data_IF_785750321250
#
_entry.id   IF_785750321250
#
_cell.length_a   1.000
_cell.length_b   1.000
_cell.length_c   1.000
_cell.angle_alpha   90.00
_cell.angle_beta   90.00
_cell.angle_gamma   90.00
#
_symmetry.space_group_name_H-M   'P 1'
#
loop_
_entity.id
_entity.type
_entity.pdbx_description
1 polymer ?
#
# COMPACT_ATOMS: atom_id res chain seq x y z
N UNK A 1 -10.32 -15.91 -21.77
CA UNK A 1 -9.32 -15.43 -21.34
C UNK A 1 -7.86 -16.62 -22.25
N UNK A 2 -7.11 -15.48 -23.20
CA UNK A 2 -6.50 -16.16 -23.90
C UNK A 2 -5.14 -16.78 -23.60
N UNK A 3 -5.13 -17.60 -24.16
CA UNK A 3 -4.01 -18.89 -23.69
C UNK A 3 -2.44 -18.43 -23.33
N UNK A 4 -2.11 -17.40 -24.11
CA UNK A 4 -1.05 -16.72 -24.63
C UNK A 4 -0.91 -15.54 -23.13
N UNK A 5 -1.50 -15.50 -22.74
CA UNK A 5 -1.58 -14.66 -21.14
C UNK A 5 -0.66 -15.71 -19.89
N UNK A 6 -1.38 -16.86 -19.69
CA UNK A 6 -1.37 -17.94 -19.04
C UNK A 6 -0.13 -18.43 -19.27
N UNK A 7 1.04 -18.38 -20.44
CA UNK A 7 2.44 -18.62 -20.89
C UNK A 7 3.07 -17.46 -20.39
N UNK A 8 2.91 -16.41 -20.98
CA UNK A 8 4.20 -15.24 -20.32
C UNK A 8 3.84 -15.28 -18.70
N UNK A 9 3.04 -15.52 -17.93
CA UNK A 9 3.01 -15.78 -16.22
C UNK A 9 3.55 -16.96 -15.80
N UNK A 10 3.68 -17.84 -16.30
CA UNK A 10 4.30 -18.86 -15.92
C UNK A 10 5.85 -18.33 -16.65
N UNK A 11 6.21 -17.89 -17.25
CA UNK A 11 7.61 -17.38 -17.60
C UNK A 11 8.37 -16.64 -16.43
N UNK A 12 7.34 -15.86 -16.44
CA UNK A 12 7.37 -14.38 -15.17
C UNK A 12 7.87 -15.51 -13.69
N UNK A 13 6.79 -16.35 -13.26
CA UNK A 13 6.98 -17.65 -11.70
C UNK A 13 8.17 -18.17 -12.09
N UNK A 14 8.69 -18.81 -12.96
CA UNK A 14 9.63 -19.38 -13.32
C UNK A 14 11.01 -18.33 -12.97
N UNK A 15 11.26 -17.50 -13.56
CA UNK A 15 12.17 -16.22 -13.59
C UNK A 15 12.48 -15.84 -12.08
N UNK A 16 11.12 -15.50 -11.27
CA UNK A 16 11.41 -14.81 -9.99
C UNK A 16 11.86 -16.03 -8.99
N UNK A 17 10.74 -17.53 -9.72
CA UNK A 17 11.20 -18.21 -8.63
C UNK A 17 13.34 -18.72 -8.58
N UNK A 18 13.83 -17.74 -9.43
CA UNK A 18 15.11 -18.22 -9.85
C UNK A 18 16.12 -17.18 -9.06
N UNK A 19 15.25 -15.86 -9.50
CA UNK A 19 15.81 -14.62 -9.33
C UNK A 19 15.02 -14.64 -7.95
N UNK A 20 14.42 -14.78 -7.01
CA UNK A 20 14.27 -14.56 -5.46
C UNK A 20 13.90 -13.09 -5.71
N UNK A 21 12.98 -12.04 -6.27
CA UNK A 21 13.27 -10.98 -6.14
C UNK A 21 12.97 -10.31 -4.46
N UNK A 22 13.85 -9.33 -4.12
CA UNK A 22 13.47 -8.53 -3.05
C UNK A 22 13.01 -7.59 -3.09
N UNK A 23 11.60 -6.62 -3.12
CA UNK A 23 11.11 -5.40 -3.65
C UNK A 23 10.74 -4.90 -1.96
N UNK A 24 11.09 -3.75 -2.52
CA UNK A 24 10.92 -2.24 -1.01
C UNK A 24 9.42 -1.40 -1.51
N UNK A 25 8.63 -1.47 -0.83
CA UNK A 25 7.66 -0.58 -0.81
C UNK A 25 7.04 0.10 0.48
N UNK A 26 6.20 1.01 -0.28
CA UNK A 26 5.97 2.33 1.35
C UNK A 26 4.62 2.12 0.82
N UNK A 27 4.22 2.44 1.85
CA UNK A 27 2.24 2.30 2.22
C UNK A 27 2.15 3.75 3.44
N UNK A 28 1.16 4.17 3.00
CA UNK A 28 0.81 5.17 3.93
C UNK A 28 -0.56 4.94 4.33
N UNK A 29 -0.88 5.11 6.25
CA UNK A 29 -1.76 5.08 6.83
C UNK A 29 -2.37 6.41 6.97
N UNK A 30 -3.41 6.98 6.26
CA UNK A 30 -3.91 8.11 6.52
C UNK A 30 -5.19 8.41 7.54
N UNK A 31 -5.09 8.38 8.51
CA UNK A 31 -6.15 7.95 9.51
C UNK A 31 -6.38 9.56 10.02
N UNK A 32 -7.55 10.42 9.79
CA UNK A 32 -8.23 11.66 10.36
C UNK A 32 -9.77 11.61 10.96
N UNK A 33 -10.09 11.58 12.11
CA UNK A 33 -11.27 11.94 12.45
C UNK A 33 -11.78 10.33 12.94
N UNK A 34 -11.39 9.30 12.72
CA UNK A 34 -11.62 7.99 12.84
C UNK A 34 -11.66 7.13 11.72
N UNK A 35 -11.00 8.07 10.40
CA UNK A 35 -11.76 7.57 9.23
C UNK A 35 -10.30 7.32 9.02
N UNK A 36 -10.51 6.08 7.72
CA UNK A 36 -8.86 6.14 6.95
C UNK A 36 -9.42 6.26 5.46
N UNK A 37 -8.41 6.73 4.88
CA UNK A 37 -8.09 7.31 3.20
C UNK A 37 -7.52 6.09 2.64
N UNK A 38 -8.59 5.62 1.62
CA UNK A 38 -8.01 4.19 0.59
C UNK A 38 -8.11 4.35 -0.54
N UNK A 39 -7.28 3.84 -1.57
CA UNK A 39 -7.20 3.61 -3.19
C UNK A 39 -7.61 2.85 -3.58
N UNK A 40 -8.25 2.65 -4.94
CA UNK A 40 -8.60 1.49 -5.69
C UNK A 40 -8.18 1.67 -6.79
N UNK A 41 -7.01 0.88 -6.77
CA UNK A 41 -6.43 0.61 -8.36
C UNK A 41 -6.74 0.42 -9.52
N UNK A 42 -6.94 0.75 -10.52
CA UNK A 42 -7.39 0.33 -11.72
C UNK A 42 -7.00 -1.29 -12.68
N UNK A 43 -5.94 -1.86 -11.49
CA UNK A 43 -5.47 -2.59 -12.19
C UNK A 43 -5.36 -3.78 -10.67
N UNK A 44 -5.79 -3.67 -9.45
CA UNK A 44 -6.30 -4.72 -9.05
C UNK A 44 -7.69 -4.72 -8.19
N UNK A 45 -8.00 -5.68 -7.91
CA UNK A 45 -9.46 -5.60 -7.35
C UNK A 45 -8.96 -5.31 -5.36
N UNK A 46 -10.51 -4.33 -5.28
CA UNK A 46 -10.26 -3.97 -3.91
C UNK A 46 -9.58 -2.93 -3.40
N UNK A 47 -9.26 -2.78 -2.16
CA UNK A 47 -9.10 -1.27 -1.78
C UNK A 47 -7.96 -1.69 -0.68
N UNK A 48 -6.90 -0.77 -1.02
CA UNK A 48 -5.51 -0.72 -0.27
C UNK A 48 -5.36 0.61 0.32
N UNK A 49 -4.07 0.30 1.08
CA UNK A 49 -2.93 2.02 1.87
C UNK A 49 -2.83 2.73 0.02
N UNK A 50 -2.73 3.80 0.16
CA UNK A 50 -1.81 4.60 -0.68
C UNK A 50 -0.41 4.03 -0.86
N UNK A 51 0.27 3.58 -1.91
CA UNK A 51 1.54 3.94 -1.56
C UNK A 51 2.11 2.74 -2.83
N UNK A 52 3.57 3.01 -3.24
CA UNK A 52 3.61 1.98 -4.06
C UNK A 52 5.13 1.54 -3.87
N UNK A 53 6.23 1.44 -5.02
CA UNK A 53 7.59 0.76 -4.93
C UNK A 53 8.30 2.15 -4.53
N UNK A 54 9.65 1.62 -4.08
CA UNK A 54 10.80 2.95 -3.75
C UNK A 54 11.37 2.80 -5.40
N UNK A 55 11.45 4.30 -5.53
CA UNK A 55 12.51 4.01 -6.62
C UNK A 55 14.01 4.30 -6.02
N UNK A 56 14.85 4.18 -7.74
CA UNK A 56 16.12 3.74 -7.42
C UNK A 56 16.96 5.23 -6.87
N UNK A 57 17.69 5.21 -5.91
CA UNK A 57 18.16 6.44 -5.35
C UNK A 57 16.93 7.41 -4.47
N UNK A 58 15.62 6.68 -4.28
CA UNK A 58 14.55 7.53 -3.48
C UNK A 58 14.90 6.99 -1.80
N UNK A 59 14.27 7.85 -1.09
CA UNK A 59 14.02 7.70 0.20
C UNK A 59 13.11 7.70 0.31
N UNK A 60 12.66 6.52 1.62
CA UNK A 60 11.32 6.30 1.92
C UNK A 60 10.24 7.12 2.36
N UNK A 61 10.89 7.92 2.76
CA UNK A 61 9.96 9.77 3.28
C UNK A 61 9.78 10.22 1.86
N UNK A 62 10.96 10.32 0.98
CA UNK A 62 10.34 10.63 -0.73
C UNK A 62 9.53 10.29 -1.64
N UNK A 63 9.58 8.24 -1.60
CA UNK A 63 8.89 7.69 -1.79
C UNK A 63 7.01 7.41 -1.16
N UNK A 64 6.93 7.54 -0.10
CA UNK A 64 5.48 7.73 0.66
C UNK A 64 4.96 9.20 0.22
N UNK A 65 5.90 10.42 0.06
CA UNK A 65 5.16 11.25 -0.37
C UNK A 65 5.04 11.55 -1.56
N UNK A 66 5.64 10.97 -2.35
CA UNK A 66 5.41 10.91 -4.40
C UNK A 66 4.02 10.38 -4.04
N UNK A 67 4.10 9.07 -3.93
CA UNK A 67 3.01 8.57 -3.74
C UNK A 67 1.60 8.90 -3.24
N UNK A 68 2.16 9.60 -1.93
CA UNK A 68 0.29 9.77 -1.24
C UNK A 68 -0.35 11.16 -2.09
N UNK A 69 1.09 12.10 -3.10
CA UNK A 69 0.81 13.10 -3.69
C UNK A 69 0.21 12.60 -5.13
N UNK A 70 0.67 11.97 -5.34
CA UNK A 70 0.34 10.88 -7.21
C UNK A 70 -0.75 10.10 -7.17
N UNK A 71 -1.37 9.31 -6.15
CA UNK A 71 -2.43 8.73 -6.15
C UNK A 71 -3.62 8.91 -5.53
N UNK A 72 -3.29 9.65 -4.41
CA UNK A 72 -4.10 9.67 -3.23
C UNK A 72 -4.48 11.86 -3.19
N UNK A 73 -3.92 12.25 -3.84
CA UNK A 73 -3.68 13.83 -3.33
C UNK A 73 -3.73 14.24 -1.91
N UNK A 74 -2.68 13.82 -1.28
CA UNK A 74 -2.57 14.26 0.07
C UNK A 74 -1.13 14.98 0.50
N UNK A 75 -0.90 15.50 1.44
CA UNK A 75 -0.11 16.40 1.64
C UNK A 75 -0.51 16.59 3.21
N UNK A 76 1.06 16.54 4.01
CA UNK A 76 0.95 16.91 5.27
C UNK A 76 2.57 17.25 6.06
N UNK A 77 2.90 17.68 6.71
CA UNK A 77 4.34 18.10 7.15
C UNK A 77 4.85 16.80 7.80
N UNK A 78 4.52 15.65 8.86
CA UNK A 78 5.41 14.61 9.19
C UNK A 78 4.26 13.54 9.07
N UNK A 79 5.50 12.54 9.50
CA UNK A 79 4.73 11.01 9.41
C UNK A 79 5.60 10.37 10.20
N UNK A 80 5.06 9.57 10.66
CA UNK A 80 5.61 8.49 12.05
C UNK A 80 5.68 7.11 11.02
N UNK A 81 6.55 6.47 11.42
CA UNK A 81 7.33 5.09 11.14
C UNK A 81 5.72 4.46 12.19
N UNK A 82 5.24 3.82 11.19
CA UNK A 82 4.23 2.69 11.94
C UNK A 82 4.46 1.25 12.18
N UNK A 83 5.22 0.76 11.31
CA UNK A 83 5.76 -0.29 10.88
C UNK A 83 6.41 -0.69 9.71
N UNK A 84 7.57 -2.10 9.63
CA UNK A 84 8.07 -2.46 8.69
C UNK A 84 7.33 -4.08 8.25
N UNK A 85 6.68 -4.64 7.13
CA UNK A 85 5.93 -5.98 7.32
C UNK A 85 6.89 -6.87 6.27
N UNK A 86 7.04 -7.83 6.40
CA UNK A 86 7.13 -8.63 4.87
C UNK A 86 6.01 -9.82 4.27
N UNK A 87 6.40 -9.78 3.39
CA UNK A 87 4.91 -10.71 2.37
C UNK A 87 5.81 -11.49 1.43
N UNK A 88 6.08 -13.02 1.58
CA UNK A 88 6.51 -14.28 0.61
C UNK A 88 6.10 -14.39 0.27
N UNK A 89 5.08 -14.30 -0.72
CA UNK A 89 4.04 -14.59 -1.62
C UNK A 89 5.15 -15.24 -2.83
N UNK A 90 4.52 -15.56 -3.76
CA UNK A 90 4.79 -16.10 -5.26
C UNK A 90 6.25 -16.57 -5.19
N UNK A 91 6.91 -16.34 -3.04
CA UNK A 91 8.42 -16.65 -3.98
C UNK A 91 9.10 -15.45 -4.39
N UNK A 92 8.29 -14.39 -3.48
CA UNK A 92 8.93 -13.21 -4.06
C UNK A 92 9.14 -12.76 -2.02
N UNK A 93 10.09 -12.08 -1.95
CA UNK A 93 9.81 -11.19 -0.65
C UNK A 93 9.99 -9.74 -0.66
N UNK A 94 8.47 -9.51 -0.68
CA UNK A 94 8.49 -7.78 -0.64
C UNK A 94 8.54 -7.23 0.75
N UNK A 95 9.40 -6.74 1.22
CA UNK A 95 9.63 -5.29 2.26
C UNK A 95 8.60 -4.49 2.15
N UNK A 96 7.62 -4.27 3.13
CA UNK A 96 6.31 -2.77 2.98
C UNK A 96 6.65 -2.33 4.24
N UNK A 97 7.21 -0.62 4.22
CA UNK A 97 7.32 -0.09 5.10
C UNK A 97 5.89 0.86 5.40
N UNK A 98 5.15 1.10 6.04
CA UNK A 98 4.09 1.62 6.71
C UNK A 98 4.08 3.00 7.17
N UNK A 99 3.73 3.88 6.91
CA UNK A 99 4.18 5.37 7.41
C UNK A 99 2.02 6.02 8.21
N UNK A 100 2.26 6.23 9.33
CA UNK A 100 1.30 6.92 9.82
C UNK A 100 1.48 8.59 9.79
N UNK A 101 0.24 8.87 9.29
CA UNK A 101 0.01 10.13 8.78
C UNK A 101 -1.22 10.24 9.51
N UNK A 102 -1.93 11.56 10.80
CA UNK A 102 -2.94 11.79 11.31
C UNK A 102 -3.35 13.27 10.97
N UNK A 103 -2.32 13.95 10.61
CA UNK A 103 -2.81 15.61 10.61
C UNK A 103 -2.26 15.49 8.86
N UNK A 104 -3.24 15.62 7.81
CA UNK A 104 -2.84 15.82 6.44
C UNK A 104 -4.37 16.40 6.14
N UNK A 105 -3.83 16.65 4.99
CA UNK A 105 -4.98 17.35 3.77
C UNK A 105 -5.09 17.00 2.69
N UNK A 106 -6.25 16.41 2.35
CA UNK A 106 -6.54 15.63 0.75
C UNK A 106 -7.70 16.53 -0.03
N UNK A 107 -7.35 16.00 -0.97
CA UNK A 107 -8.00 16.35 -2.38
C UNK A 107 -7.86 15.13 -3.37
N UNK A 108 -9.47 14.81 -4.13
CA UNK A 108 -9.42 13.78 -5.01
C UNK A 108 -8.86 14.30 -5.99
N UNK A 109 -7.60 13.47 -6.66
CA UNK A 109 -6.75 13.79 -7.79
C UNK A 109 -7.09 13.14 -8.52
N UNK A 110 -7.02 13.11 -10.02
CA UNK A 110 -6.66 11.91 -11.29
C UNK A 110 -5.64 11.27 -11.01
N UNK A 111 -5.48 10.15 -10.90
CA UNK A 111 -4.45 9.27 -11.63
C UNK A 111 -5.04 8.24 -12.59
N UNK A 112 -3.89 7.92 -13.43
CA UNK A 112 -4.06 6.67 -14.29
C UNK A 112 -3.96 5.35 -13.85
N UNK A 113 -3.87 5.40 -12.52
CA UNK A 113 -3.57 3.88 -11.81
C UNK A 113 -4.58 3.74 -11.11
N UNK A 114 -5.34 5.06 -10.41
CA UNK A 114 -6.28 5.53 -9.67
C UNK A 114 -7.87 4.77 -9.94
N UNK A 115 -8.57 4.23 -9.96
CA UNK A 115 -9.75 3.80 -10.18
C UNK A 115 -10.60 5.11 -9.09
N UNK A 116 -10.48 4.90 -7.79
CA UNK A 116 -11.09 6.19 -6.76
C UNK A 116 -10.25 6.18 -5.36
N UNK A 117 -10.30 6.96 -4.85
CA UNK A 117 -9.85 7.14 -3.34
C UNK A 117 -10.83 7.71 -2.68
N UNK A 118 -11.09 7.24 -1.62
CA UNK A 118 -12.19 7.87 -0.38
C UNK A 118 -11.57 7.32 0.86
N UNK A 119 -12.44 7.89 1.75
CA UNK A 119 -12.57 8.27 3.03
C UNK A 119 -13.42 6.73 3.77
N UNK A 120 -13.02 6.19 4.72
CA UNK A 120 -13.97 5.04 5.40
C UNK A 120 -14.16 4.94 6.78
N UNK A 121 -14.65 4.98 7.68
CA UNK A 121 -14.33 5.09 8.64
C UNK A 121 -13.34 3.62 9.15
N UNK A 122 -12.92 3.85 10.12
CA UNK A 122 -11.63 2.14 10.59
C UNK A 122 -12.50 1.08 10.99
N UNK A 123 -14.40 1.13 11.37
CA UNK A 123 -15.08 0.11 11.55
C UNK A 123 -15.76 -0.09 10.39
N UNK A 124 -15.73 -0.23 9.48
CA UNK A 124 -16.78 0.07 8.22
C UNK A 124 -16.05 0.06 6.71
N UNK A 125 -14.74 -0.63 6.64
CA UNK A 125 -14.23 -0.86 5.81
C UNK A 125 -14.78 -1.44 5.08
N UNK A 126 -14.69 -0.69 3.36
CA UNK A 126 -15.41 -1.17 2.31
C UNK A 126 -14.69 -2.56 1.77
N UNK A 127 -16.19 -3.31 1.13
CA UNK A 127 -15.49 -4.73 0.81
C UNK A 127 -14.47 -4.40 -0.11
N UNK A 128 -14.05 -5.67 -0.02
CA UNK A 128 -12.78 -6.02 -1.00
C UNK A 128 -11.50 -5.01 -0.27
N UNK A 129 -11.91 -4.76 0.64
CA UNK A 129 -10.60 -4.30 1.45
C UNK A 129 -9.10 -4.97 1.89
N UNK A 130 -8.03 -5.01 1.14
CA UNK A 130 -6.91 -6.19 1.22
C UNK A 130 -6.63 -6.57 2.57
N UNK A 131 -6.53 -7.86 2.40
CA UNK A 131 -6.01 -8.34 4.08
C UNK A 131 -5.09 -7.84 5.28
N UNK A 132 -3.68 -7.47 4.15
CA UNK A 132 -2.94 -6.73 4.75
C UNK A 132 -3.27 -5.61 5.21
N UNK A 133 -3.96 -4.64 4.21
CA UNK A 133 -4.46 -3.06 4.65
C UNK A 133 -5.34 -3.36 5.99
N UNK A 134 -6.48 -4.01 5.85
CA UNK A 134 -7.18 -4.39 6.90
C UNK A 134 -6.49 -4.43 8.15
N UNK A 135 -5.39 -5.54 8.47
CA UNK A 135 -4.56 -6.06 9.58
C UNK A 135 -3.83 -4.14 10.23
N UNK A 136 -3.39 -3.77 9.28
CA UNK A 136 -2.34 -2.52 9.17
C UNK A 136 -3.61 -1.48 10.06
N UNK A 137 -4.87 -1.44 9.58
CA UNK A 137 -5.89 -0.54 10.40
C UNK A 137 -6.56 -0.74 11.39
N UNK A 138 -6.73 -2.25 11.77
CA UNK A 138 -7.19 -3.15 13.14
C UNK A 138 -5.90 -2.38 14.09
N UNK A 139 -4.81 -2.86 13.96
CA UNK A 139 -3.36 -2.71 14.27
C UNK A 139 -3.58 -1.23 15.03
N UNK A 140 -3.43 -0.40 14.02
CA UNK A 140 -3.83 1.33 14.61
C UNK A 140 -4.81 1.11 15.35
N UNK A 141 -5.79 0.67 15.32
CA UNK A 141 -7.65 1.08 15.95
C UNK A 141 -7.21 0.65 17.11
N UNK A 142 -5.97 -0.52 16.95
CA UNK A 142 -5.83 -1.58 18.80
C UNK A 142 -4.82 -0.83 19.50
N UNK A 143 -4.52 0.15 18.97
CA UNK A 143 -3.16 1.14 19.25
C UNK A 143 -1.63 0.23 19.53
N UNK A 144 -1.92 -0.34 18.79
CA UNK A 144 -0.47 -1.48 18.98
C UNK A 144 0.65 -0.78 18.02
N UNK A 145 1.63 -1.06 18.84
CA UNK A 145 3.11 -0.58 18.44
C UNK A 145 3.75 -1.03 17.48
N UNK A 146 4.83 -0.09 17.00
CA UNK A 146 5.51 -0.30 15.46
C UNK A 146 5.69 -2.16 15.33
N UNK A 147 5.45 -2.69 14.61
CA UNK A 147 5.56 -4.02 14.48
C UNK A 147 6.84 -4.54 13.06
N UNK A 148 7.62 -5.46 13.43
CA UNK A 148 8.34 -6.25 12.32
C UNK A 148 8.04 -7.67 11.74
N UNK A 149 6.22 -7.80 11.48
CA UNK A 149 5.65 -8.99 11.17
C UNK A 149 5.29 -9.25 9.86
N UNK A 150 4.68 -9.92 9.34
CA UNK A 150 4.30 -10.30 8.22
C UNK A 150 2.77 -9.05 7.70
N UNK A 151 2.63 -9.10 6.29
CA UNK A 151 2.31 -7.65 5.78
C UNK A 151 0.77 -8.61 6.21
#
# INVERSE_FOLDING_TARGET
MPKFARFLHSVQRLAWRLSKPTTLGVRLLAVKGGEVLLVKHTYLDGWYLPGGSVEAGETLLAAVSREAAEEAGVSFQKLRLFGVYSSFVEGKSDHIVVFLCEDFTWRQVGSREIESADCFALNELPVGTSPGTRRRIAEFAAGEEAAATSW
#
